data_IF_201487195924
#
_entry.id   IF_201487195924
#
_cell.length_a   1.000
_cell.length_b   1.000
_cell.length_c   1.000
_cell.angle_alpha   90.00
_cell.angle_beta   90.00
_cell.angle_gamma   90.00
#
_symmetry.space_group_name_H-M   'P 1'
#
loop_
_entity.id
_entity.type
_entity.pdbx_description
1 polymer ?
#
# COMPACT_ATOMS: atom_id res chain seq x y z
N UNK A 1 26.03 5.29 2.63
CA UNK A 1 24.51 5.79 2.93
C UNK A 1 25.16 6.22 4.70
N UNK A 2 24.81 7.65 4.92
CA UNK A 2 25.74 7.88 6.02
C UNK A 2 24.02 8.64 6.99
N UNK A 3 24.44 8.92 8.54
CA UNK A 3 22.74 8.71 8.90
C UNK A 3 22.58 10.61 9.41
N UNK A 4 22.99 10.85 7.96
CA UNK A 4 22.67 12.46 7.69
C UNK A 4 21.16 12.64 6.81
N UNK A 5 20.50 13.64 7.17
CA UNK A 5 19.48 13.95 6.27
C UNK A 5 20.07 13.87 4.58
N UNK A 6 19.30 13.74 3.41
CA UNK A 6 19.45 14.01 1.77
C UNK A 6 20.76 13.24 1.43
N UNK A 7 21.30 11.94 2.48
CA UNK A 7 22.80 10.76 1.72
C UNK A 7 22.10 9.91 1.35
N UNK A 8 20.63 9.66 1.56
CA UNK A 8 19.60 8.65 1.04
C UNK A 8 19.80 8.16 -0.30
N UNK A 9 19.42 7.21 -0.99
CA UNK A 9 19.36 7.02 -2.34
C UNK A 9 18.04 7.57 -3.28
N UNK A 10 18.14 7.96 -4.38
CA UNK A 10 16.81 8.72 -5.12
C UNK A 10 16.09 6.73 -5.85
N UNK A 11 15.17 7.24 -5.86
CA UNK A 11 14.41 5.73 -6.20
C UNK A 11 15.07 5.23 -7.97
N UNK A 12 15.05 6.41 -8.31
CA UNK A 12 15.37 6.09 -9.89
C UNK A 12 17.04 5.44 -9.89
N UNK A 13 17.98 5.68 -9.16
CA UNK A 13 19.44 5.06 -8.75
C UNK A 13 19.32 3.90 -8.50
N UNK A 14 18.52 3.79 -6.84
CA UNK A 14 18.05 2.93 -6.48
C UNK A 14 17.31 1.43 -7.16
N UNK A 15 16.54 1.92 -8.56
CA UNK A 15 15.97 0.56 -9.31
C UNK A 15 17.40 0.32 -9.69
N UNK A 16 18.34 1.54 -10.64
CA UNK A 16 19.01 0.94 -11.83
C UNK A 16 20.10 -0.13 -11.18
N UNK A 17 20.42 0.47 -9.71
CA UNK A 17 21.50 -0.07 -9.25
C UNK A 17 21.11 -1.96 -9.19
N UNK A 18 20.06 -2.14 -7.86
CA UNK A 18 19.17 -3.13 -7.14
C UNK A 18 19.27 -4.27 -8.91
N UNK A 19 18.38 -3.63 -10.00
CA UNK A 19 18.13 -4.30 -10.92
C UNK A 19 19.81 -4.73 -11.62
N UNK A 20 20.96 -4.09 -11.73
CA UNK A 20 22.33 -4.93 -11.87
C UNK A 20 22.46 -6.06 -11.21
N UNK A 21 22.17 -6.05 -10.38
CA UNK A 21 23.06 -7.35 -8.58
C UNK A 21 21.91 -8.37 -9.47
N UNK A 22 20.55 -8.25 -9.29
CA UNK A 22 19.25 -9.26 -9.56
C UNK A 22 19.48 -9.89 -10.88
N UNK A 23 20.40 -9.21 -11.92
CA UNK A 23 20.50 -9.21 -13.20
C UNK A 23 21.44 -10.16 -13.49
N UNK A 24 22.44 -10.54 -12.23
CA UNK A 24 23.52 -11.40 -12.18
C UNK A 24 22.96 -12.76 -11.15
N UNK A 25 21.84 -12.71 -10.50
CA UNK A 25 20.90 -13.85 -9.47
C UNK A 25 21.68 -13.46 -8.17
N UNK A 26 22.14 -12.13 -7.91
CA UNK A 26 22.25 -11.72 -6.57
C UNK A 26 21.53 -11.21 -5.39
N UNK A 27 21.18 -11.84 -4.44
CA UNK A 27 20.22 -11.37 -3.31
C UNK A 27 21.13 -10.07 -3.27
N UNK A 28 20.14 -9.42 -2.59
CA UNK A 28 20.11 -8.02 -2.61
C UNK A 28 19.53 -7.27 -0.88
N UNK A 29 20.40 -6.60 -0.33
CA UNK A 29 19.60 -6.12 1.34
C UNK A 29 19.40 -4.55 1.54
N UNK A 30 18.75 -4.15 1.86
CA UNK A 30 18.73 -2.85 1.73
C UNK A 30 18.23 -2.48 3.66
N UNK A 31 18.75 -0.41 4.10
CA UNK A 31 18.78 -0.69 5.03
C UNK A 31 17.38 0.18 5.02
N UNK A 32 16.53 -0.14 6.45
CA UNK A 32 15.62 0.76 6.80
C UNK A 32 15.70 1.44 8.01
N UNK A 33 15.05 2.52 8.65
CA UNK A 33 15.30 3.15 9.72
C UNK A 33 14.18 3.72 10.92
N UNK A 34 14.30 3.06 12.15
CA UNK A 34 13.38 3.33 13.09
C UNK A 34 13.78 4.72 13.35
N UNK A 35 12.07 4.82 13.51
CA UNK A 35 11.64 6.28 14.19
C UNK A 35 11.57 6.14 15.61
N UNK A 36 11.87 5.56 16.55
CA UNK A 36 11.78 5.30 17.96
C UNK A 36 13.46 5.49 18.21
N UNK A 37 13.92 5.01 16.90
CA UNK A 37 15.60 4.81 17.79
C UNK A 37 16.85 5.70 17.82
N UNK A 38 17.54 5.67 18.97
CA UNK A 38 18.51 7.27 19.11
C UNK A 38 19.71 7.15 18.96
N UNK A 39 20.24 5.63 18.70
CA UNK A 39 21.67 5.15 18.57
C UNK A 39 22.08 4.86 17.06
N UNK A 40 22.77 5.70 16.54
CA UNK A 40 23.41 5.62 15.18
C UNK A 40 24.81 5.08 15.27
N UNK A 41 25.00 5.02 14.30
CA UNK A 41 26.92 4.50 13.62
C UNK A 41 27.76 6.22 13.97
N UNK A 42 26.94 6.86 14.44
CA UNK A 42 27.70 8.30 14.70
C UNK A 42 27.02 9.27 15.85
N UNK A 43 27.07 10.22 15.62
CA UNK A 43 26.08 12.01 16.72
C UNK A 43 25.48 12.30 15.70
N UNK A 44 25.82 12.30 14.63
CA UNK A 44 24.66 12.64 13.35
C UNK A 44 23.79 11.72 13.55
N UNK A 45 22.37 11.31 13.58
CA UNK A 45 21.46 10.79 13.82
C UNK A 45 19.97 10.77 13.22
N UNK A 46 19.79 11.10 11.96
CA UNK A 46 18.36 11.42 11.18
C UNK A 46 18.22 10.31 9.93
N UNK A 47 18.43 8.90 11.09
CA UNK A 47 18.06 7.92 10.29
C UNK A 47 19.01 7.35 9.31
N UNK A 48 18.85 5.71 9.14
CA UNK A 48 19.34 5.19 8.12
C UNK A 48 19.08 4.49 7.34
N UNK A 49 18.14 4.70 6.22
CA UNK A 49 17.49 4.25 5.39
C UNK A 49 18.78 4.51 4.22
N UNK A 50 17.87 3.10 2.95
CA UNK A 50 18.73 3.20 1.64
C UNK A 50 18.28 4.14 0.77
N UNK A 51 16.72 3.90 0.79
CA UNK A 51 16.27 5.82 0.45
C UNK A 51 15.66 6.55 0.86
N UNK A 52 16.03 7.95 0.31
CA UNK A 52 16.01 9.06 0.71
C UNK A 52 14.41 9.29 0.81
N UNK A 53 13.51 8.44 0.46
CA UNK A 53 12.04 9.08 0.18
C UNK A 53 11.37 8.11 1.72
N UNK A 54 12.59 6.89 1.83
CA UNK A 54 11.63 6.33 3.25
C UNK A 54 12.09 6.83 4.57
N UNK A 55 12.98 8.04 4.65
CA UNK A 55 13.57 8.36 5.81
C UNK A 55 12.40 8.48 7.03
N UNK A 56 11.95 9.54 6.52
CA UNK A 56 10.31 9.75 7.95
C UNK A 56 9.48 8.94 7.84
N UNK A 57 9.11 7.90 7.07
CA UNK A 57 7.81 7.00 7.29
C UNK A 57 8.09 6.06 8.22
N UNK A 58 6.82 5.45 8.86
CA UNK A 58 6.86 4.40 9.30
C UNK A 58 8.01 3.19 9.26
N UNK A 59 8.50 2.46 9.95
CA UNK A 59 9.62 1.30 9.79
C UNK A 59 8.71 0.23 8.94
N UNK A 60 7.63 -0.16 9.07
CA UNK A 60 6.88 -1.40 8.41
C UNK A 60 6.62 -0.91 7.03
N UNK A 61 6.01 0.69 7.10
CA UNK A 61 6.21 1.15 5.16
C UNK A 61 7.37 1.04 4.34
N UNK A 62 8.70 1.34 5.11
CA UNK A 62 9.44 1.63 4.44
C UNK A 62 10.10 0.00 3.96
N UNK A 63 9.92 -0.91 4.60
CA UNK A 63 9.86 -2.39 4.66
C UNK A 63 9.02 -2.96 3.30
N UNK A 64 7.75 -2.80 3.32
CA UNK A 64 6.59 -2.52 2.42
C UNK A 64 7.21 -2.46 0.92
N UNK A 65 7.92 -1.05 1.33
CA UNK A 65 7.67 -0.09 -0.42
C UNK A 65 9.18 -1.45 -1.21
N UNK A 66 9.85 -1.49 0.29
CA UNK A 66 11.51 -2.36 -0.48
C UNK A 66 11.19 -3.57 -0.80
N UNK A 67 10.36 -4.53 -0.19
CA UNK A 67 9.61 -5.68 -0.74
C UNK A 67 9.02 -5.61 -1.70
N UNK A 68 7.62 -4.69 -1.54
CA UNK A 68 7.09 -4.55 -3.11
C UNK A 68 7.58 -3.83 -4.68
N UNK A 69 8.80 -3.82 -4.43
CA UNK A 69 9.89 -3.30 -5.56
C UNK A 69 10.43 -4.66 -6.25
N UNK A 70 10.16 -5.56 -5.67
CA UNK A 70 10.76 -7.36 -6.20
C UNK A 70 12.32 -6.72 -5.95
N UNK A 71 13.19 -5.75 -5.93
CA UNK A 71 14.47 -5.98 -5.92
C UNK A 71 15.38 -5.91 -5.17
N UNK A 72 14.21 -6.17 -3.89
CA UNK A 72 15.31 -6.32 -1.73
C UNK A 72 14.59 -7.92 -1.65
N UNK A 73 15.61 -8.60 -1.33
CA UNK A 73 15.48 -9.69 -0.63
C UNK A 73 15.08 -9.46 1.09
N UNK A 74 16.32 -8.70 1.53
CA UNK A 74 16.40 -8.53 2.84
C UNK A 74 16.27 -7.32 3.32
N UNK A 75 15.95 -6.71 4.65
CA UNK A 75 15.83 -5.26 4.96
C UNK A 75 16.58 -5.77 6.41
N UNK A 76 17.16 -4.66 6.36
CA UNK A 76 17.86 -4.46 7.63
C UNK A 76 17.82 -2.98 8.52
N UNK A 77 17.34 -2.93 9.90
CA UNK A 77 17.07 -1.80 10.36
C UNK A 77 19.06 -1.35 10.85
N UNK A 78 18.55 -0.44 10.31
CA UNK A 78 20.13 0.60 10.57
C UNK A 78 20.37 1.03 11.48
N UNK A 79 19.47 1.82 12.43
CA UNK A 79 20.17 2.37 13.79
C UNK A 79 19.41 1.56 14.51
N UNK A 80 19.54 1.79 16.11
CA UNK A 80 19.07 1.08 17.29
C UNK A 80 18.66 1.46 18.78
N UNK A 81 17.51 1.46 18.95
CA UNK A 81 17.17 0.22 19.04
C UNK A 81 15.50 0.64 18.49
N UNK A 82 15.05 -0.36 17.40
CA UNK A 82 13.79 -0.32 17.42
C UNK A 82 12.63 -1.00 18.42
N UNK A 83 11.76 0.27 18.38
CA UNK A 83 10.89 -0.40 19.98
C UNK A 83 9.79 -1.62 19.45
N UNK A 84 9.74 -2.19 20.05
CA UNK A 84 8.82 -3.34 20.45
C UNK A 84 7.44 -3.60 19.25
N UNK A 85 6.81 -2.24 19.24
CA UNK A 85 5.66 -2.31 18.24
C UNK A 85 6.68 -2.64 16.58
N UNK A 86 7.65 -1.73 16.55
CA UNK A 86 7.90 -1.05 15.44
C UNK A 86 8.53 -3.11 14.74
N UNK A 87 9.21 -3.36 15.22
CA UNK A 87 9.59 -5.07 15.11
C UNK A 87 8.32 -6.05 14.78
N UNK A 88 7.00 -6.04 15.66
CA UNK A 88 5.83 -6.24 15.14
C UNK A 88 5.01 -6.06 14.10
N UNK A 89 5.25 -4.87 14.20
CA UNK A 89 4.61 -4.31 12.72
C UNK A 89 5.43 -4.74 11.30
N UNK A 90 6.72 -4.84 11.36
CA UNK A 90 7.68 -5.35 10.69
C UNK A 90 7.46 -6.36 10.29
N UNK A 91 7.63 -6.87 11.50
CA UNK A 91 7.81 -8.60 11.59
C UNK A 91 6.05 -9.38 10.62
N UNK A 92 5.23 -8.66 10.78
CA UNK A 92 3.46 -8.91 10.14
C UNK A 92 3.67 -8.78 8.58
N UNK A 93 4.87 -8.35 8.29
CA UNK A 93 4.55 -7.90 6.78
C UNK A 93 4.80 -9.34 6.01
N UNK A 94 3.75 -9.78 5.31
CA UNK A 94 3.42 -10.26 4.36
C UNK A 94 4.29 -9.44 2.47
N UNK A 95 5.34 -10.53 2.08
CA UNK A 95 6.36 -9.98 1.28
C UNK A 95 5.44 -10.56 0.00
N UNK A 96 4.69 -11.23 -0.46
CA UNK A 96 3.78 -11.78 -1.17
C UNK A 96 2.84 -11.00 -2.17
N UNK A 97 2.27 -10.20 -0.85
CA UNK A 97 0.60 -9.16 -0.88
C UNK A 97 1.26 -8.18 -0.46
N UNK A 98 0.42 -6.93 -1.25
CA UNK A 98 0.39 -5.81 -0.60
C UNK A 98 -0.67 -5.19 0.36
N UNK A 99 -0.08 -4.82 1.33
CA UNK A 99 -1.55 -4.47 2.26
C UNK A 99 -1.07 -3.04 2.63
N UNK A 100 -2.58 -2.46 2.52
CA UNK A 100 -2.79 -1.00 2.31
C UNK A 100 -3.46 -0.86 3.56
N UNK A 101 -3.11 0.06 4.32
CA UNK A 101 -3.75 1.15 5.55
C UNK A 101 -5.10 1.36 4.24
N UNK A 102 -6.38 1.38 5.46
CA UNK A 102 -7.55 2.23 4.85
C UNK A 102 -7.96 3.22 5.90
N UNK A 103 -7.98 4.45 5.96
CA UNK A 103 -9.65 5.04 6.65
C UNK A 103 -10.56 4.80 5.75
N UNK A 104 -11.98 4.51 6.94
CA UNK A 104 -13.04 3.99 6.06
C UNK A 104 -13.96 5.02 6.44
N UNK A 105 -14.62 5.41 5.58
CA UNK A 105 -15.60 6.45 5.39
C UNK A 105 -16.86 5.70 6.86
N UNK A 106 -17.49 6.76 6.96
CA UNK A 106 -18.51 6.76 8.27
C UNK A 106 -19.39 6.04 7.57
N UNK A 107 -19.86 6.67 6.18
CA UNK A 107 -21.35 6.00 5.21
C UNK A 107 -21.17 4.41 5.00
N UNK A 108 -19.80 4.26 5.17
CA UNK A 108 -19.53 2.65 4.41
C UNK A 108 -20.45 1.30 5.25
N UNK A 109 -21.68 1.01 4.38
CA UNK A 109 -22.39 -0.05 4.98
C UNK A 109 -21.50 -1.08 5.24
N UNK A 110 -22.12 -2.20 5.90
CA UNK A 110 -21.48 -3.30 6.81
C UNK A 110 -21.50 -4.42 5.46
N UNK A 111 -21.84 -4.51 4.32
CA UNK A 111 -21.64 -4.93 3.34
C UNK A 111 -19.81 -4.56 2.76
N UNK A 112 -19.95 -3.22 2.51
CA UNK A 112 -18.56 -2.76 2.18
C UNK A 112 -17.70 -2.54 3.28
N UNK A 113 -17.55 -2.81 4.30
CA UNK A 113 -16.68 -2.97 5.24
C UNK A 113 -16.67 -4.52 5.12
N UNK A 114 -17.62 -5.41 4.94
CA UNK A 114 -17.07 -7.18 4.72
C UNK A 114 -15.85 -6.97 3.48
N UNK A 115 -16.43 -6.46 2.71
CA UNK A 115 -15.75 -6.58 1.21
C UNK A 115 -13.99 -5.90 1.48
N UNK A 116 -14.08 -4.81 1.89
CA UNK A 116 -12.63 -4.02 2.46
C UNK A 116 -12.22 -5.34 3.40
N UNK A 117 -12.48 -6.09 4.62
CA UNK A 117 -12.14 -7.01 5.13
C UNK A 117 -11.70 -8.01 4.78
N UNK A 118 -12.08 -8.52 3.43
CA UNK A 118 -11.17 -9.46 2.96
C UNK A 118 -9.80 -9.94 2.67
N UNK A 119 -9.09 -11.04 2.92
CA UNK A 119 -7.76 -11.01 2.53
C UNK A 119 -7.27 -11.22 1.51
N UNK A 120 -8.15 -11.57 0.28
CA UNK A 120 -7.77 -12.43 -0.83
C UNK A 120 -8.02 -11.30 -1.73
N UNK A 121 -7.85 -9.98 -1.90
CA UNK A 121 -8.31 -9.44 -3.21
C UNK A 121 -7.15 -9.41 -3.72
N UNK A 122 -7.11 -9.51 -5.55
CA UNK A 122 -5.92 -9.43 -6.37
C UNK A 122 -6.44 -8.09 -7.49
N UNK A 123 -5.77 -7.76 -7.93
CA UNK A 123 -5.92 -6.57 -9.15
C UNK A 123 -6.02 -7.60 -10.16
N UNK A 124 -7.10 -7.13 -11.37
CA UNK A 124 -7.69 -8.42 -11.98
C UNK A 124 -6.23 -7.78 -13.48
N UNK A 125 -6.03 -8.86 -14.45
CA UNK A 125 -5.13 -8.43 -15.51
C UNK A 125 -5.53 -7.70 -16.47
N UNK A 126 -6.91 -7.11 -16.62
CA UNK A 126 -6.95 -6.48 -17.70
C UNK A 126 -6.77 -4.76 -17.04
N UNK A 127 -5.81 -4.48 -17.41
CA UNK A 127 -5.32 -2.84 -16.72
C UNK A 127 -6.16 -1.55 -17.37
N UNK A 128 -6.36 -0.68 -16.90
CA UNK A 128 -7.14 0.56 -17.51
C UNK A 128 -6.38 1.88 -16.28
N UNK A 129 -6.99 2.86 -16.65
CA UNK A 129 -6.32 4.07 -16.26
C UNK A 129 -6.78 4.89 -15.46
N UNK A 130 -8.11 4.09 -14.97
CA UNK A 130 -9.11 4.98 -13.94
C UNK A 130 -9.36 4.12 -13.10
N UNK A 131 -9.04 2.50 -12.68
CA UNK A 131 -9.23 2.31 -11.58
C UNK A 131 -8.27 0.77 -11.67
N UNK A 132 -8.00 0.15 -10.47
CA UNK A 132 -7.60 -0.87 -10.29
C UNK A 132 -8.69 -1.97 -9.70
N UNK A 133 -9.32 -2.98 -9.69
CA UNK A 133 -10.26 -3.30 -10.11
C UNK A 133 -10.06 -5.24 -9.46
N UNK A 134 -10.72 -5.43 -8.02
CA UNK A 134 -11.03 -6.37 -7.43
C UNK A 134 -12.15 -7.21 -7.58
N UNK A 135 -12.63 -7.99 -8.56
CA UNK A 135 -13.59 -8.76 -8.96
C UNK A 135 -14.12 -9.41 -8.25
N UNK A 136 -13.56 -10.30 -7.44
CA UNK A 136 -14.36 -11.26 -6.91
C UNK A 136 -15.99 -11.20 -5.55
N UNK A 137 -15.27 -10.07 -5.14
CA UNK A 137 -16.33 -9.57 -4.37
C UNK A 137 -18.06 -9.29 -4.59
N UNK A 138 -17.75 -8.65 -6.25
CA UNK A 138 -19.22 -8.79 -6.77
C UNK A 138 -20.07 -10.10 -7.17
N UNK A 139 -18.99 -11.18 -6.92
CA UNK A 139 -19.67 -12.48 -7.23
C UNK A 139 -19.99 -13.48 -6.45
N UNK A 140 -19.08 -12.85 -5.43
CA UNK A 140 -19.78 -13.14 -3.57
C UNK A 140 -20.35 -13.10 -3.20
N UNK A 141 -20.78 -11.48 -3.20
CA UNK A 141 -21.71 -10.72 -2.59
C UNK A 141 -22.51 -9.98 -3.28
N UNK A 142 -22.83 -10.55 -4.59
CA UNK A 142 -24.14 -10.22 -5.51
C UNK A 142 -25.44 -10.00 -5.09
N UNK A 143 -25.96 -11.62 -4.21
CA UNK A 143 -27.20 -11.08 -3.65
C UNK A 143 -27.64 -9.84 -2.38
N UNK A 144 -26.18 -9.69 -2.07
CA UNK A 144 -26.80 -8.66 -0.66
C UNK A 144 -26.87 -6.71 -1.37
N UNK A 145 -27.92 -6.39 -0.93
CA UNK A 145 -28.15 -5.09 -1.34
C UNK A 145 -26.83 -3.87 -0.89
N UNK A 146 -26.82 -3.04 -1.64
CA UNK A 146 -25.78 -1.76 -1.35
C UNK A 146 -26.53 -0.86 -1.69
N UNK A 147 -26.74 -0.07 -1.29
CA UNK A 147 -27.51 0.98 -1.72
C UNK A 147 -26.42 2.04 -1.71
N UNK A 148 -26.93 3.14 -2.74
CA UNK A 148 -26.12 4.61 -2.96
C UNK A 148 -25.99 5.16 -1.45
N UNK A 149 -24.86 6.26 -1.17
CA UNK A 149 -24.28 6.72 -0.37
C UNK A 149 -24.78 8.00 -0.71
N UNK A 150 -25.47 9.00 -0.05
CA UNK A 150 -25.85 10.18 0.52
C UNK A 150 -24.47 10.68 -0.97
N UNK A 151 -23.27 10.92 -0.02
CA UNK A 151 -22.18 11.95 -0.19
C UNK A 151 -21.78 11.22 -1.73
N UNK A 152 -22.03 12.07 -2.68
CA UNK A 152 -21.00 11.99 -4.57
C UNK A 152 -20.02 12.96 -4.69
N UNK A 153 -19.43 13.14 -3.85
CA UNK A 153 -18.26 13.91 -4.63
C UNK A 153 -17.17 13.20 -5.28
N UNK A 154 -16.44 13.86 -6.30
CA UNK A 154 -15.52 13.09 -7.13
C UNK A 154 -14.41 12.36 -6.32
N UNK A 155 -14.41 11.41 -6.60
CA UNK A 155 -12.79 10.32 -6.36
C UNK A 155 -11.31 10.64 -6.58
N UNK A 156 -10.95 10.48 -5.68
CA UNK A 156 -9.33 11.02 -5.57
C UNK A 156 -8.59 9.61 -6.00
N UNK A 157 -7.60 10.08 -6.19
CA UNK A 157 -6.07 9.00 -6.27
C UNK A 157 -6.20 8.23 -5.11
N UNK A 158 -6.11 7.03 -4.74
CA UNK A 158 -6.19 6.14 -3.65
C UNK A 158 -6.92 5.81 -2.81
N UNK A 159 -8.14 6.68 -3.23
CA UNK A 159 -10.11 6.73 -2.93
C UNK A 159 -10.02 5.00 -3.30
N UNK A 160 -10.93 4.42 -2.05
CA UNK A 160 -11.57 3.04 -2.67
C UNK A 160 -13.07 3.10 -2.91
N UNK A 161 -13.42 2.24 -3.65
CA UNK A 161 -14.99 2.66 -4.15
C UNK A 161 -15.53 1.09 -4.09
N UNK A 162 -16.29 0.99 -3.84
CA UNK A 162 -17.45 -0.11 -4.09
C UNK A 162 -18.40 0.15 -4.99
N UNK A 163 -19.24 -1.07 -6.85
CA UNK A 163 -20.44 -0.57 -6.76
C UNK A 163 -21.30 -0.90 -5.80
N UNK A 164 -22.62 0.12 -6.19
CA UNK A 164 -23.91 0.09 -5.32
C UNK A 164 -24.51 -0.53 -6.53
N UNK A 165 -26.41 -0.37 -6.02
CA UNK A 165 -27.10 -1.43 -6.45
C UNK A 165 -27.14 -0.97 -8.37
N UNK A 166 -27.14 0.31 -8.17
CA UNK A 166 -27.23 1.10 -9.85
C UNK A 166 -26.72 0.38 -10.44
N UNK A 167 -24.92 -0.02 -10.28
CA UNK A 167 -23.95 -0.28 -11.05
C UNK A 167 -24.69 -1.38 -11.90
N UNK A 168 -25.57 -2.56 -11.60
CA UNK A 168 -26.16 -3.81 -12.40
C UNK A 168 -25.01 -5.00 -11.90
N UNK A 169 -24.15 -5.22 -12.94
CA UNK A 169 -23.60 -6.47 -13.20
C UNK A 169 -22.16 -6.28 -12.27
N UNK A 170 -22.16 -4.78 -11.93
CA UNK A 170 -20.72 -4.85 -11.58
C UNK A 170 -20.93 -4.34 -9.88
N UNK A 171 -21.92 -4.36 -9.54
CA UNK A 171 -22.68 -4.29 -8.36
C UNK A 171 -21.41 -4.89 -6.99
N UNK A 172 -20.76 -4.18 -6.07
CA UNK A 172 -20.13 -4.75 -4.86
C UNK A 172 -18.82 -4.88 -5.75
N UNK A 173 -18.42 -4.66 -6.42
CA UNK A 173 -17.16 -4.82 -6.90
C UNK A 173 -16.08 -3.75 -6.44
N UNK A 174 -14.92 -4.29 -5.89
CA UNK A 174 -14.23 -3.03 -5.30
C UNK A 174 -13.25 -3.22 -5.92
N UNK A 175 -12.69 -1.76 -6.34
CA UNK A 175 -12.31 -0.65 -7.17
C UNK A 175 -11.43 0.47 -6.48
N UNK A 176 -9.77 0.26 -6.57
CA UNK A 176 -8.73 1.52 -6.48
C UNK A 176 -9.01 2.49 -6.99
N UNK A 177 -9.05 3.64 -6.63
CA UNK A 177 -9.11 4.84 -7.89
C UNK A 177 -7.94 5.16 -8.47
N UNK A 178 -7.29 5.13 -10.11
CA UNK A 178 -6.25 5.83 -10.18
C UNK A 178 -6.05 6.98 -10.98
N UNK A 179 -7.20 7.14 -11.01
CA UNK A 179 -7.25 8.81 -11.77
C UNK A 179 -8.27 9.03 -11.57
N UNK A 180 -8.61 10.40 -10.37
CA UNK A 180 -9.65 11.48 -10.26
C UNK A 180 -10.89 11.17 -11.34
N UNK A 181 -11.76 10.52 -10.82
CA UNK A 181 -13.19 11.00 -11.77
C UNK A 181 -14.27 11.01 -10.86
N UNK A 182 -15.32 10.91 -11.47
CA UNK A 182 -16.71 10.90 -11.09
C UNK A 182 -17.98 9.46 -11.24
N UNK A 183 -18.19 8.95 -10.46
CA UNK A 183 -19.43 8.02 -10.82
C UNK A 183 -20.19 7.56 -9.51
N UNK A 184 -22.19 7.92 -10.08
CA UNK A 184 -23.13 7.84 -9.05
C UNK A 184 -23.38 6.80 -8.32
N UNK A 185 -22.85 5.22 -9.34
CA UNK A 185 -22.85 3.91 -9.17
C UNK A 185 -21.96 3.39 -8.37
N UNK A 186 -21.38 3.98 -7.86
CA UNK A 186 -20.49 3.58 -7.01
C UNK A 186 -19.83 4.53 -5.64
N UNK A 187 -19.96 3.82 -4.39
CA UNK A 187 -19.75 4.55 -3.24
C UNK A 187 -18.24 4.79 -2.84
N UNK A 188 -17.84 5.96 -2.48
CA UNK A 188 -16.53 5.99 -1.54
C UNK A 188 -16.63 5.59 -0.35
N UNK A 189 -15.80 4.33 0.05
CA UNK A 189 -15.64 3.60 1.41
C UNK A 189 -14.60 3.58 2.11
N UNK A 190 -13.35 4.21 1.23
CA UNK A 190 -12.73 4.82 2.41
C UNK A 190 -11.30 5.09 1.33
N UNK A 191 -10.48 5.71 2.10
CA UNK A 191 -9.27 6.09 1.73
C UNK A 191 -7.74 5.91 1.80
N UNK A 192 -7.07 5.05 0.69
CA UNK A 192 -5.30 4.67 1.76
C UNK A 192 -4.72 6.06 2.21
N UNK A 193 -4.26 5.62 3.19
CA UNK A 193 -3.10 7.35 3.69
C UNK A 193 -2.37 7.53 2.49
N UNK A 194 -1.96 8.90 2.91
CA UNK A 194 -1.33 9.71 1.68
C UNK A 194 0.63 8.99 1.55
N UNK A 195 1.12 8.66 2.94
CA UNK A 195 2.57 7.76 3.05
C UNK A 195 2.56 6.82 1.98
N UNK A 196 1.55 5.74 2.20
CA UNK A 196 0.95 4.48 1.53
C UNK A 196 0.86 4.68 0.08
N UNK A 197 0.40 5.70 -0.79
CA UNK A 197 -0.36 6.02 -1.91
C UNK A 197 1.14 5.40 -2.92
N UNK A 198 2.48 5.60 -2.80
CA UNK A 198 3.46 5.03 -3.19
C UNK A 198 3.43 3.98 -3.54
N UNK A 199 2.82 2.84 -3.64
CA UNK A 199 2.49 1.44 -2.77
C UNK A 199 1.83 0.69 -4.05
N UNK A 200 0.91 1.85 -4.72
CA UNK A 200 0.05 1.55 -5.68
C UNK A 200 1.06 1.76 -6.96
N UNK A 201 2.28 2.15 -7.60
CA UNK A 201 3.29 1.66 -8.67
C UNK A 201 3.15 0.51 -8.21
N UNK A 202 3.18 -0.19 -7.41
CA UNK A 202 3.61 -1.91 -7.30
C UNK A 202 2.17 -2.81 -7.31
N UNK A 203 1.07 -2.36 -7.88
CA UNK A 203 -0.23 -3.00 -7.73
C UNK A 203 -0.60 -3.46 -9.50
N UNK A 204 0.19 -4.29 -9.81
CA UNK A 204 0.26 -4.58 -11.06
C UNK A 204 -0.85 -5.67 -11.17
N UNK A 205 -1.28 -5.55 -12.42
CA UNK A 205 -2.17 -6.87 -12.87
C UNK A 205 -1.50 -8.39 -11.78
N UNK A 206 -2.51 -8.98 -11.38
CA UNK A 206 -2.49 -10.26 -10.50
C UNK A 206 -1.90 -10.13 -9.20
N UNK A 207 -1.63 -8.86 -9.32
CA UNK A 207 -0.64 -8.50 -7.89
C UNK A 207 -2.06 -9.02 -6.60
N UNK A 208 -1.58 -9.47 -5.65
CA UNK A 208 -2.68 -10.02 -4.43
C UNK A 208 -2.33 -8.46 -3.27
N UNK A 209 -3.53 -8.44 -2.97
CA UNK A 209 -3.31 -7.48 -1.63
C UNK A 209 -4.83 -7.60 -0.88
N UNK A 210 -4.58 -6.95 -0.05
CA UNK A 210 -5.37 -6.36 1.16
C UNK A 210 -5.69 -5.18 1.64
N UNK A 211 -6.87 -5.33 2.88
CA UNK A 211 -6.60 -3.90 3.80
C UNK A 211 -6.73 -4.35 5.08
N UNK A 212 -6.11 -2.97 5.90
CA UNK A 212 -5.74 -3.01 7.10
C UNK A 212 -6.47 -1.85 7.81
N UNK A 213 -7.51 -2.04 7.93
CA UNK A 213 -8.45 -0.94 8.28
C UNK A 213 -8.40 0.11 9.63
N UNK A 214 -8.11 1.09 9.51
CA UNK A 214 -7.49 1.82 10.55
C UNK A 214 -8.95 2.90 11.01
N UNK A 215 -8.59 3.27 12.09
CA UNK A 215 -9.44 4.19 12.90
C UNK A 215 -9.06 5.40 13.12
#
# INVERSE_FOLDING_TARGET
FYPQRGTGLTDAFFRICSQRFKKYGLKTAAFITSQSAKIGPWEVNDGLPTLESCRDLPLALQGKLLFASGLIDTVIIGNAYASDAELKALAAIDRYKLTFGVYVEAEASEIERMILAETNHFRRGDSNALVARSTQSRVKYRPIENLPHTNQEPFAYGDIVIGNDTFGQYKNELQIVLTPHQDVRKNKVGTIPKEELPLLEYLKPWTKFAFELLN
#
